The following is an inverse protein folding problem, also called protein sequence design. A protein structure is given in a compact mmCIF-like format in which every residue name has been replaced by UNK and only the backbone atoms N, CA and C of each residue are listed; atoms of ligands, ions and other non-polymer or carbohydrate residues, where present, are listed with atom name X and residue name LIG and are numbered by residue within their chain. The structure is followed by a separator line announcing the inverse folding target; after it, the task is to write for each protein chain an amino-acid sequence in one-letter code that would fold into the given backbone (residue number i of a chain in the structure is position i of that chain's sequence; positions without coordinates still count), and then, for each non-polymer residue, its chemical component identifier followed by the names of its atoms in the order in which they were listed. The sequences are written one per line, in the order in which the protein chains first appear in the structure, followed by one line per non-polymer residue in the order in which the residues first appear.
data_IF_975842712820
#
_entry.id   IF_975842712820
#
_cell.length_a   1.000
_cell.length_b   1.000
_cell.length_c   1.000
_cell.angle_alpha   90.00
_cell.angle_beta   90.00
_cell.angle_gamma   90.00
#
_symmetry.space_group_name_H-M   'P 1'
#
loop_
_entity.id
_entity.type
_entity.pdbx_description
1 polymer ?
#
# COMPACT_ATOMS: atom_id res chain seq x y z
N UNK A 1 2.64 13.70 -5.47
CA UNK A 1 2.95 14.79 -5.73
C UNK A 1 1.47 15.67 -4.54
N UNK A 2 0.32 15.07 -4.65
CA UNK A 2 -0.60 15.94 -3.58
C UNK A 2 -0.32 15.65 -2.59
N UNK A 3 0.01 14.78 -1.69
CA UNK A 3 0.23 15.16 -0.13
C UNK A 3 1.27 15.53 0.23
N UNK A 4 2.81 15.44 -0.52
CA UNK A 4 3.48 16.87 -0.49
C UNK A 4 3.10 17.90 -0.46
N UNK A 5 2.53 18.38 -1.65
CA UNK A 5 2.07 19.84 -2.06
C UNK A 5 0.70 20.33 -0.78
N UNK A 6 -0.18 19.09 -0.30
CA UNK A 6 -0.90 19.87 0.80
C UNK A 6 0.04 19.75 2.51
N UNK A 7 0.95 18.95 2.49
CA UNK A 7 2.20 19.00 3.81
C UNK A 7 2.74 20.93 3.59
N UNK A 8 3.32 20.87 1.90
CA UNK A 8 3.90 22.52 2.27
C UNK A 8 2.73 23.41 2.37
N UNK A 9 1.78 23.41 1.61
CA UNK A 9 0.67 24.62 1.89
C UNK A 9 0.26 24.66 3.18
N UNK A 10 0.32 23.27 3.94
CA UNK A 10 -0.30 23.92 5.70
C UNK A 10 0.83 24.52 6.18
N UNK A 11 2.27 23.77 6.00
CA UNK A 11 3.44 24.42 6.80
C UNK A 11 3.26 26.15 6.67
N UNK A 12 3.03 26.46 5.11
CA UNK A 12 3.51 27.84 4.74
C UNK A 12 1.97 29.03 5.16
N UNK A 13 0.90 27.68 5.99
CA UNK A 13 -0.02 29.05 6.99
C UNK A 13 0.37 27.92 8.37
N UNK A 14 1.19 28.44 9.09
CA UNK A 14 1.62 27.75 10.12
C UNK A 14 0.66 26.30 10.59
N UNK A 15 0.05 25.69 9.90
CA UNK A 15 -1.15 24.50 10.36
C UNK A 15 -0.46 23.39 10.67
N UNK A 16 -0.58 22.42 11.34
CA UNK A 16 0.17 21.24 11.73
C UNK A 16 0.01 20.47 10.75
N UNK A 17 1.15 19.47 10.00
CA UNK A 17 1.23 18.73 9.21
C UNK A 17 0.25 17.97 9.33
N UNK A 18 -0.22 17.14 7.96
CA UNK A 18 -0.62 15.92 8.39
C UNK A 18 0.20 14.75 8.43
N UNK A 19 -0.13 13.97 9.23
CA UNK A 19 0.67 12.45 9.34
C UNK A 19 1.05 11.48 7.74
N UNK A 20 1.94 11.43 7.52
CA UNK A 20 3.21 10.99 6.49
C UNK A 20 2.04 9.43 6.72
N UNK A 21 1.56 8.97 5.55
CA UNK A 21 0.94 7.73 4.89
C UNK A 21 2.16 7.22 4.17
N UNK A 22 1.38 5.92 3.92
CA UNK A 22 2.10 4.77 3.09
C UNK A 22 2.06 5.40 1.52
N UNK A 23 3.25 5.40 0.82
CA UNK A 23 3.47 6.01 -0.49
C UNK A 23 2.03 5.06 -1.37
N UNK A 24 1.34 5.56 -2.45
CA UNK A 24 0.68 4.68 -3.04
C UNK A 24 0.35 5.67 -4.26
N UNK A 25 0.62 4.13 -5.90
CA UNK A 25 0.86 4.54 -6.78
C UNK A 25 -0.56 3.45 -7.77
N UNK A 26 -1.40 4.05 -8.24
CA UNK A 26 -1.88 3.11 -9.37
C UNK A 26 -1.62 2.90 -10.76
N UNK A 27 -1.97 2.08 -11.13
CA UNK A 27 -2.20 1.62 -12.65
C UNK A 27 -2.97 0.46 -13.55
N UNK A 28 -3.05 0.99 -14.77
CA UNK A 28 -4.44 -0.16 -15.32
C UNK A 28 -3.37 -0.49 -16.27
N UNK A 29 -3.27 -1.47 -16.62
CA UNK A 29 -2.57 -2.47 -17.76
C UNK A 29 -3.35 -3.69 -17.66
N UNK A 30 -3.51 -4.31 -19.09
CA UNK A 30 -3.80 -5.10 -19.81
C UNK A 30 -5.34 -5.68 -19.37
N UNK A 31 -6.23 -4.55 -18.95
CA UNK A 31 -7.69 -4.57 -17.94
C UNK A 31 -7.62 -5.10 -17.09
N UNK A 32 -6.84 -5.28 -16.10
CA UNK A 32 -6.39 -5.40 -14.64
C UNK A 32 -6.13 -3.84 -13.99
N UNK A 33 -6.82 -3.64 -13.35
CA UNK A 33 -6.43 -2.41 -11.92
C UNK A 33 -5.41 -2.73 -10.51
N UNK A 34 -4.34 -1.99 -11.16
CA UNK A 34 -3.11 -2.21 -10.33
C UNK A 34 -3.20 -1.19 -8.75
N UNK A 35 -3.36 -1.40 -7.96
CA UNK A 35 -2.92 -0.11 -6.35
C UNK A 35 -1.73 -1.14 -6.12
N UNK A 36 -0.63 0.11 -6.05
CA UNK A 36 0.81 -0.27 -5.43
C UNK A 36 0.93 0.07 -4.22
N UNK A 37 1.18 -0.16 -2.89
CA UNK A 37 1.21 0.84 -1.47
C UNK A 37 2.33 -0.13 -1.31
N UNK A 38 3.08 1.14 -0.44
CA UNK A 38 4.27 0.95 0.28
C UNK A 38 5.83 0.84 -0.18
N UNK A 39 6.74 0.75 -0.14
CA UNK A 39 7.81 0.84 -0.83
C UNK A 39 8.73 -0.44 -0.30
N UNK A 40 8.84 -1.26 -1.14
CA UNK A 40 9.83 -2.54 -1.35
C UNK A 40 11.18 -2.32 -1.99
N UNK A 41 11.97 -1.70 -2.10
CA UNK A 41 13.32 -1.75 -2.50
C UNK A 41 14.37 -3.04 -2.64
N UNK A 42 13.66 -3.77 -1.30
CA UNK A 42 14.31 -5.07 -0.62
C UNK A 42 13.52 -5.79 0.30
N UNK A 43 13.53 -7.02 -0.01
CA UNK A 43 12.41 -8.09 0.22
C UNK A 43 13.41 -9.43 0.21
N UNK A 44 12.63 -10.10 1.38
CA UNK A 44 12.77 -11.41 1.44
C UNK A 44 11.89 -12.45 0.93
N UNK A 45 10.74 -12.32 0.96
CA UNK A 45 9.88 -13.29 0.61
C UNK A 45 8.52 -12.21 0.05
N UNK A 46 7.71 -12.89 -0.96
CA UNK A 46 6.56 -12.78 -1.50
C UNK A 46 5.74 -13.67 -1.05
N UNK A 47 4.02 -13.11 -0.87
CA UNK A 47 2.75 -14.02 -0.39
C UNK A 47 2.11 -13.41 -1.43
N UNK A 48 1.14 -14.55 -1.80
CA UNK A 48 -0.34 -14.23 -2.74
C UNK A 48 -1.38 -14.38 -1.31
N UNK A 49 -2.25 -13.36 -1.09
CA UNK A 49 -3.48 -13.48 -0.63
C UNK A 49 -4.69 -13.27 -1.81
N UNK A 50 -5.77 -14.31 -1.32
CA UNK A 50 -7.03 -14.34 -2.63
C UNK A 50 -6.35 -15.66 -3.47
N UNK A 51 -7.68 -16.56 -3.47
CA UNK A 51 -7.87 -17.70 -4.43
C UNK A 51 -7.96 -17.24 -5.83
N UNK A 52 -9.01 -16.20 -5.92
CA UNK A 52 -9.47 -15.69 -7.40
C UNK A 52 -8.23 -15.34 -8.42
N UNK A 53 -7.65 -15.98 -9.49
CA UNK A 53 -6.76 -15.46 -10.46
C UNK A 53 -6.85 -14.40 -10.51
N UNK A 54 -7.64 -13.15 -10.43
CA UNK A 54 -7.98 -11.86 -11.30
C UNK A 54 -7.97 -10.97 -10.25
N UNK A 55 -8.19 -11.34 -9.03
CA UNK A 55 -8.56 -10.36 -7.85
C UNK A 55 -7.63 -11.32 -6.58
N UNK A 56 -6.69 -10.71 -6.71
CA UNK A 56 -5.71 -11.03 -5.27
C UNK A 56 -4.51 -10.16 -5.33
N UNK A 57 -4.06 -10.02 -3.87
CA UNK A 57 -2.95 -9.02 -3.78
C UNK A 57 -1.76 -10.13 -3.37
N UNK A 58 -0.68 -9.16 -3.65
CA UNK A 58 0.63 -9.52 -4.00
C UNK A 58 1.41 -9.00 -2.41
N UNK A 59 1.87 -9.71 -1.29
CA UNK A 59 2.50 -8.99 -0.30
C UNK A 59 4.23 -9.01 -0.33
N UNK A 60 4.43 -8.30 -0.02
CA UNK A 60 6.08 -8.06 0.02
C UNK A 60 6.69 -8.08 1.34
N UNK A 61 7.45 -8.83 1.67
CA UNK A 61 7.51 -9.46 3.37
C UNK A 61 9.23 -8.55 3.42
N UNK A 62 9.35 -7.87 4.78
CA UNK A 62 11.07 -8.10 5.03
C UNK A 62 10.71 -8.67 6.70
N UNK A 63 11.75 -9.65 7.14
CA UNK A 63 11.16 -9.94 8.38
C UNK A 63 10.21 -10.12 9.17
N UNK A 64 9.43 -11.01 7.83
CA UNK A 64 8.05 -11.48 8.48
C UNK A 64 6.81 -10.34 8.45
N UNK A 65 7.56 -8.75 8.27
CA UNK A 65 6.55 -7.99 8.25
C UNK A 65 5.88 -7.33 6.55
N UNK A 66 4.79 -6.85 6.50
CA UNK A 66 4.54 -6.26 5.50
C UNK A 66 4.81 -5.18 5.07
N UNK A 67 5.86 -4.99 3.99
CA UNK A 67 6.50 -3.36 3.61
C UNK A 67 5.73 -2.67 2.07
N UNK A 68 5.39 -3.64 1.61
CA UNK A 68 4.57 -3.04 0.54
C UNK A 68 3.39 -4.38 -0.15
N UNK A 69 2.45 -3.26 -0.53
CA UNK A 69 0.92 -4.41 -0.98
C UNK A 69 0.80 -4.48 -2.40
N UNK A 70 0.88 -4.71 -3.61
CA UNK A 70 0.04 -4.95 -4.53
C UNK A 70 -0.84 -5.40 -5.00
N UNK A 71 -2.05 -4.60 -4.61
CA UNK A 71 -3.86 -5.26 -4.80
C UNK A 71 -4.26 -5.25 -6.32
N UNK A 72 -4.54 -6.48 -6.65
CA UNK A 72 -5.31 -6.83 -8.29
C UNK A 72 -6.78 -6.43 -8.02
N UNK A 73 -7.10 -5.55 -8.88
CA UNK A 73 -8.60 -5.09 -9.02
C UNK A 73 -9.41 -5.08 -7.79
N UNK A 74 -9.14 -4.70 -6.70
CA UNK A 74 -9.95 -4.09 -5.51
C UNK A 74 -10.01 -5.22 -4.48
N UNK A 75 -8.84 -6.04 -4.56
CA UNK A 75 -8.87 -7.40 -3.48
C UNK A 75 -9.20 -6.52 -2.04
N UNK A 76 -8.69 -5.77 -1.86
CA UNK A 76 -8.54 -5.20 -0.67
C UNK A 76 -8.72 -3.74 -0.75
N UNK A 77 -9.64 -2.52 -0.04
CA UNK A 77 -10.00 -1.01 -0.73
C UNK A 77 -8.21 -0.39 -0.22
N UNK A 78 -7.52 0.74 -0.89
CA UNK A 78 -6.76 1.24 -1.08
C UNK A 78 -6.32 1.85 0.54
N UNK A 79 -7.13 2.11 1.22
CA UNK A 79 -6.90 2.51 2.35
C UNK A 79 -6.92 1.77 3.23
N UNK A 80 -7.30 0.78 3.69
CA UNK A 80 -7.14 -0.23 4.51
C UNK A 80 -5.70 -0.91 4.15
N UNK A 81 -5.62 -1.11 2.70
CA UNK A 81 -3.82 -1.64 2.33
C UNK A 81 -2.81 -0.53 2.70
N UNK A 82 -3.00 1.01 2.96
CA UNK A 82 -2.36 1.63 3.38
C UNK A 82 -1.85 1.29 5.03
N UNK A 83 -3.11 1.58 5.57
CA UNK A 83 -3.04 1.19 7.16
C UNK A 83 -2.35 0.26 7.75
N UNK A 84 -2.75 -1.06 6.46
CA UNK A 84 -1.98 -2.71 7.19
C UNK A 84 -0.40 -2.29 6.89
N UNK A 85 0.11 -1.78 5.90
CA UNK A 85 1.47 -1.45 5.29
C UNK A 85 2.31 -0.61 6.78
N UNK A 86 1.74 0.53 6.96
CA UNK A 86 2.06 1.53 7.98
C UNK A 86 2.23 1.07 9.13
N UNK A 87 1.31 0.00 9.40
CA UNK A 87 1.18 -0.73 10.53
C UNK A 87 2.35 -2.08 10.85
N UNK A 88 3.02 -2.55 9.40
CA UNK A 88 4.03 -3.22 9.56
C UNK A 88 3.61 -4.68 10.19
N UNK A 89 2.19 -5.01 9.68
CA UNK A 89 1.99 -6.76 10.49
C UNK A 89 2.45 -7.71 9.50
N UNK A 90 1.90 -9.08 10.01
CA UNK A 90 2.60 -10.10 9.63
C UNK A 90 1.16 -9.73 8.58
N UNK A 91 1.76 -10.75 7.11
CA UNK A 91 0.78 -10.85 6.32
C UNK A 91 0.05 -11.95 6.37
N UNK A 92 -0.52 -12.82 7.62
CA UNK A 92 -1.44 -13.82 8.35
C UNK A 92 -2.65 -12.64 9.00
N UNK A 93 -2.39 -11.54 8.79
CA UNK A 93 -3.49 -10.55 9.84
C UNK A 93 -4.26 -10.32 8.82
N UNK A 94 -3.94 -10.03 7.53
CA UNK A 94 -4.06 -9.57 6.45
C UNK A 94 -5.80 -9.89 5.83
N UNK A 95 -6.71 -9.39 6.34
CA UNK A 95 -7.98 -9.51 6.07
C UNK A 95 -8.19 -9.28 4.25
N UNK A 96 -9.46 -10.76 4.01
CA UNK A 96 -9.42 -10.12 2.50
C UNK A 96 -11.18 -10.63 2.44
#
# INVERSE_FOLDING_TARGET
AREGGEAAARSMLDLPATPRRAPWVFSNFAGASLEVVGHAPVWDEIRRRGTAPDRFALAYLREGAVIQLVVVNGAIPVEAARTFVEQGRAVEELAF
#
